data_IF_253936370565
#
_entry.id   IF_253936370565
#
_cell.length_a   1.000
_cell.length_b   1.000
_cell.length_c   1.000
_cell.angle_alpha   90.00
_cell.angle_beta   90.00
_cell.angle_gamma   90.00
#
_symmetry.space_group_name_H-M   'P 1'
#
loop_
_entity.id
_entity.type
_entity.pdbx_description
1 polymer ?
#
# COMPACT_ATOMS: atom_id res chain seq x y z
N UNK A 1 19.57 -9.38 -30.73
CA UNK A 1 20.07 -8.56 -29.38
C UNK A 1 18.97 -9.28 -28.23
N UNK A 2 19.34 -9.42 -27.03
CA UNK A 2 18.13 -9.51 -26.24
C UNK A 2 17.11 -7.97 -25.95
N UNK A 3 15.75 -8.03 -26.19
CA UNK A 3 15.61 -6.65 -25.94
C UNK A 3 15.28 -6.62 -24.40
N UNK A 4 15.30 -7.30 -23.53
CA UNK A 4 15.85 -7.22 -22.15
C UNK A 4 17.04 -6.58 -21.33
N UNK A 5 18.08 -7.07 -22.39
CA UNK A 5 19.34 -6.26 -22.42
C UNK A 5 19.48 -4.90 -22.78
N UNK A 6 18.88 -4.90 -23.60
CA UNK A 6 18.79 -3.25 -24.52
C UNK A 6 18.12 -2.40 -23.41
N UNK A 7 17.01 -2.86 -23.00
CA UNK A 7 15.85 -1.77 -22.75
C UNK A 7 16.94 -1.32 -20.72
N UNK A 8 17.35 -2.28 -20.63
CA UNK A 8 18.33 -2.16 -19.35
C UNK A 8 19.74 -1.29 -19.81
N UNK A 9 20.40 -1.29 -20.45
CA UNK A 9 21.12 0.18 -21.32
C UNK A 9 20.83 0.90 -22.01
N UNK A 10 19.47 0.94 -22.16
CA UNK A 10 18.81 2.32 -22.48
C UNK A 10 18.27 3.23 -21.15
N UNK A 11 17.70 2.54 -20.17
CA UNK A 11 17.05 3.29 -18.96
C UNK A 11 18.18 3.13 -17.81
N UNK A 12 18.13 3.96 -17.04
CA UNK A 12 18.95 4.41 -15.97
C UNK A 12 17.93 4.02 -14.65
N UNK A 13 18.64 3.06 -14.08
CA UNK A 13 17.27 2.58 -12.84
C UNK A 13 16.74 3.85 -11.66
N UNK A 14 17.37 4.55 -11.89
CA UNK A 14 17.02 6.20 -10.82
C UNK A 14 16.30 6.79 -12.17
N UNK A 15 16.39 7.10 -13.53
CA UNK A 15 15.05 7.81 -14.31
C UNK A 15 14.02 7.04 -13.91
N UNK A 16 13.89 5.56 -14.36
CA UNK A 16 12.44 5.04 -14.18
C UNK A 16 12.13 4.94 -12.50
N UNK A 17 12.63 4.95 -11.82
CA UNK A 17 12.41 4.79 -10.35
C UNK A 17 11.80 6.19 -10.39
N UNK A 18 12.55 6.92 -10.58
CA UNK A 18 11.70 8.85 -10.17
C UNK A 18 10.48 8.70 -11.29
N UNK A 19 10.39 8.22 -12.14
CA UNK A 19 8.94 8.00 -13.38
C UNK A 19 8.07 7.66 -12.16
N UNK A 20 8.02 6.48 -11.91
CA UNK A 20 7.16 5.82 -11.05
C UNK A 20 6.48 6.30 -9.47
N UNK A 21 7.90 6.69 -8.88
CA UNK A 21 7.58 6.55 -7.64
C UNK A 21 7.26 8.57 -7.17
N UNK A 22 8.19 9.42 -8.28
CA UNK A 22 8.24 10.50 -7.83
C UNK A 22 9.70 11.49 -7.10
N UNK A 23 9.17 12.07 -6.38
CA UNK A 23 9.93 13.00 -5.88
C UNK A 23 10.54 12.17 -4.55
N UNK A 24 12.31 11.50 -4.44
CA UNK A 24 12.75 10.91 -3.57
C UNK A 24 12.44 11.69 -2.06
N UNK A 25 12.67 10.73 -0.68
CA UNK A 25 12.59 10.99 0.13
C UNK A 25 13.88 12.17 0.51
N UNK A 26 14.87 11.69 0.19
CA UNK A 26 16.39 11.84 0.49
C UNK A 26 17.41 11.67 -0.45
N UNK A 27 17.92 12.60 -1.30
CA UNK A 27 19.13 12.43 -2.28
C UNK A 27 20.06 12.23 -1.41
N UNK A 28 21.41 11.41 -1.82
CA UNK A 28 22.55 11.45 -1.44
C UNK A 28 23.81 11.43 -3.29
N UNK A 29 25.13 11.41 -2.43
CA UNK A 29 25.90 11.43 -3.34
C UNK A 29 25.92 9.79 -4.42
N UNK A 30 25.60 9.04 -3.60
CA UNK A 30 25.31 7.41 -3.88
C UNK A 30 24.44 7.08 -4.77
N UNK A 31 23.18 7.59 -4.74
CA UNK A 31 22.22 7.72 -5.11
C UNK A 31 20.77 8.37 -4.25
N UNK A 32 19.38 7.69 -4.16
CA UNK A 32 18.17 7.96 -3.78
C UNK A 32 17.57 6.98 -2.88
N UNK A 33 17.02 7.72 -1.34
CA UNK A 33 16.24 7.00 -1.08
C UNK A 33 14.59 7.18 -1.15
N UNK A 34 13.93 5.81 -1.36
CA UNK A 34 12.25 6.54 -1.28
C UNK A 34 11.51 5.46 -0.45
N UNK A 35 10.31 5.64 0.30
CA UNK A 35 9.63 4.94 1.00
C UNK A 35 9.41 3.77 0.16
N UNK A 36 9.29 2.69 0.46
CA UNK A 36 9.28 1.03 -0.42
C UNK A 36 7.36 0.90 -1.07
N UNK A 37 7.31 1.18 -2.60
CA UNK A 37 6.04 1.07 -3.08
C UNK A 37 5.52 -0.10 -2.80
N UNK A 38 5.97 -0.71 -1.96
CA UNK A 38 5.35 -2.39 -1.77
C UNK A 38 4.67 -2.35 -0.64
N UNK A 39 4.86 -1.59 0.60
CA UNK A 39 4.48 -2.05 1.42
C UNK A 39 4.39 -0.47 2.39
N UNK A 40 3.80 -0.52 3.82
CA UNK A 40 3.77 0.94 4.42
C UNK A 40 4.86 0.69 5.31
N UNK A 41 5.49 1.81 5.16
CA UNK A 41 6.78 2.24 6.68
C UNK A 41 7.19 3.81 6.78
N UNK A 42 7.38 4.23 8.33
CA UNK A 42 7.88 5.13 8.48
C UNK A 42 8.89 5.80 7.98
N UNK A 43 10.22 4.97 7.70
CA UNK A 43 11.67 5.35 7.18
C UNK A 43 11.65 4.74 6.13
N UNK A 44 12.03 5.48 5.22
CA UNK A 44 12.44 5.48 3.44
C UNK A 44 13.68 4.15 3.45
N UNK A 45 13.40 3.20 3.31
CA UNK A 45 14.26 2.01 3.29
C UNK A 45 14.58 1.46 1.65
N UNK A 46 14.11 2.09 0.75
CA UNK A 46 14.17 1.57 -1.02
C UNK A 46 15.13 2.98 -1.68
N UNK A 47 16.49 1.67 -1.78
CA UNK A 47 17.26 2.53 -2.37
C UNK A 47 17.79 2.46 -3.81
N UNK A 48 17.99 3.59 -4.19
CA UNK A 48 17.95 3.23 -5.65
C UNK A 48 19.80 3.73 -6.19
N UNK A 49 20.51 3.36 -6.82
CA UNK A 49 21.68 3.84 -7.39
C UNK A 49 22.28 3.44 -8.48
N UNK A 50 23.13 3.91 -9.39
CA UNK A 50 23.54 2.81 -10.26
C UNK A 50 24.17 1.74 -10.27
N UNK A 51 24.19 1.32 -8.80
CA UNK A 51 24.46 0.00 -8.86
C UNK A 51 23.16 -1.24 -9.06
N UNK A 52 22.51 -0.06 -8.95
CA UNK A 52 20.92 -1.00 -9.18
C UNK A 52 19.89 -0.63 -7.69
N UNK A 53 18.72 -1.25 -8.02
CA UNK A 53 17.61 -0.86 -7.15
C UNK A 53 17.89 -2.18 -5.76
N UNK A 54 17.79 -1.31 -4.21
CA UNK A 54 17.49 -2.63 -3.44
C UNK A 54 16.76 -2.08 -2.09
N UNK A 55 15.90 -2.68 -2.05
CA UNK A 55 14.53 -2.69 -0.57
C UNK A 55 15.29 -3.43 1.12
N UNK A 56 16.05 -2.50 1.30
CA UNK A 56 16.33 -3.09 2.44
C UNK A 56 15.88 -3.49 3.41
N UNK A 57 14.21 -3.07 3.77
CA UNK A 57 13.06 -3.76 4.63
C UNK A 57 12.36 -4.94 4.18
N UNK A 58 12.76 -5.69 3.17
CA UNK A 58 12.63 -6.52 2.40
C UNK A 58 13.80 -7.80 2.09
N UNK A 59 15.45 -7.02 2.25
CA UNK A 59 16.28 -7.55 1.22
C UNK A 59 16.29 -7.60 0.21
N UNK A 60 15.50 -6.81 -0.82
CA UNK A 60 15.43 -8.06 -2.15
C UNK A 60 16.20 -6.54 -2.82
N UNK A 61 16.57 -7.02 -4.10
CA UNK A 61 17.39 -6.82 -5.49
C UNK A 61 16.80 -6.82 -6.16
N UNK A 62 16.69 -5.60 -7.21
CA UNK A 62 15.48 -5.30 -8.51
C UNK A 62 16.53 -4.81 -9.40
N UNK A 63 16.27 -5.27 -10.30
CA UNK A 63 16.33 -4.33 -11.79
C UNK A 63 15.12 -3.50 -12.36
N UNK A 64 15.29 -2.71 -13.18
CA UNK A 64 14.15 -2.17 -13.73
C UNK A 64 13.24 -2.64 -14.26
N UNK A 65 13.29 -3.94 -14.74
CA UNK A 65 12.60 -5.06 -15.07
C UNK A 65 11.57 -5.33 -13.79
N UNK A 66 12.04 -6.13 -12.99
CA UNK A 66 11.76 -6.86 -11.87
C UNK A 66 11.11 -6.08 -11.08
N UNK A 67 11.61 -4.47 -10.92
CA UNK A 67 11.25 -3.65 -10.34
C UNK A 67 9.57 -3.07 -11.02
N UNK A 68 9.18 -3.36 -12.36
CA UNK A 68 8.59 -2.88 -12.73
C UNK A 68 6.93 -3.96 -12.91
N UNK A 69 7.78 -4.75 -13.24
CA UNK A 69 7.04 -6.33 -13.01
C UNK A 69 6.15 -6.37 -11.63
N UNK A 70 7.03 -6.31 -10.56
CA UNK A 70 6.66 -6.16 -8.99
C UNK A 70 5.50 -4.86 -9.21
N UNK A 71 5.73 -3.88 -9.28
CA UNK A 71 4.91 -2.42 -9.13
C UNK A 71 3.87 -2.65 -10.13
N UNK A 72 3.38 -3.23 -11.04
CA UNK A 72 2.56 -3.26 -11.43
C UNK A 72 1.58 -4.91 -11.89
N UNK A 73 2.27 -5.68 -11.01
CA UNK A 73 1.59 -7.13 -10.86
C UNK A 73 1.64 -7.88 -12.23
N UNK A 74 2.84 -7.93 -12.83
CA UNK A 74 2.68 -8.67 -14.35
C UNK A 74 3.69 -9.09 -14.50
N UNK A 75 3.65 -9.22 -15.83
CA UNK A 75 5.29 -10.59 -16.27
C UNK A 75 6.49 -9.84 -16.85
N UNK A 76 7.20 -10.08 -17.00
CA UNK A 76 8.42 -9.10 -17.48
C UNK A 76 8.36 -8.79 -18.51
N UNK A 77 7.42 -9.36 -19.63
CA UNK A 77 7.28 -9.16 -21.18
C UNK A 77 6.21 -7.66 -21.01
N UNK A 78 5.31 -7.69 -20.19
CA UNK A 78 4.39 -6.74 -19.92
C UNK A 78 5.19 -5.47 -19.56
N UNK A 79 6.38 -5.99 -18.46
CA UNK A 79 6.77 -4.34 -18.05
C UNK A 79 7.84 -4.34 -19.06
N UNK A 80 8.25 -5.17 -19.85
CA UNK A 80 9.14 -4.42 -21.24
C UNK A 80 8.08 -3.68 -21.86
N UNK A 81 6.87 -3.57 -22.35
CA UNK A 81 5.83 -3.01 -23.04
C UNK A 81 5.81 -1.55 -22.20
N UNK A 82 5.68 -1.72 -21.09
CA UNK A 82 5.45 -0.36 -20.14
C UNK A 82 6.08 0.14 -19.72
N UNK A 83 7.26 -0.22 -19.51
CA UNK A 83 8.99 0.86 -19.94
C UNK A 83 9.05 1.61 -21.57
N UNK A 84 8.73 0.31 -22.25
CA UNK A 84 9.18 1.00 -24.10
C UNK A 84 8.21 2.00 -24.33
N UNK A 85 6.68 1.64 -23.70
CA UNK A 85 5.85 3.12 -23.70
C UNK A 85 6.08 4.12 -23.12
N UNK A 86 6.34 4.31 -22.12
CA UNK A 86 6.47 5.20 -20.89
C UNK A 86 7.72 6.07 -21.45
N UNK A 87 8.92 5.55 -21.91
CA UNK A 87 9.98 6.49 -22.10
C UNK A 87 10.35 6.03 -23.72
N UNK A 88 8.93 6.30 -24.65
CA UNK A 88 8.81 5.96 -25.78
C UNK A 88 9.93 5.54 -26.56
N UNK A 89 10.40 4.45 -26.31
CA UNK A 89 11.39 3.23 -26.89
C UNK A 89 10.61 2.53 -27.96
N UNK A 90 11.13 2.17 -29.46
CA UNK A 90 10.80 1.73 -30.21
C UNK A 90 10.98 0.46 -30.64
N UNK A 91 11.38 0.11 -29.34
CA UNK A 91 11.74 -1.67 -29.30
C UNK A 91 10.49 -2.85 -30.08
N UNK A 92 9.45 -2.52 -29.40
CA UNK A 92 7.91 -3.22 -29.86
C UNK A 92 7.06 -2.40 -30.93
N UNK A 93 6.39 -3.48 -31.33
CA UNK A 93 5.26 -2.76 -32.08
C UNK A 93 4.24 -2.12 -31.17
N UNK A 94 4.02 -1.10 -32.04
CA UNK A 94 3.44 -0.06 -31.03
C UNK A 94 2.01 0.00 -30.61
N UNK A 95 1.61 -0.96 -31.64
CA UNK A 95 -0.64 -1.07 -32.17
C UNK A 95 -1.08 -2.21 -31.21
N UNK A 96 -0.61 -3.15 -30.77
CA UNK A 96 -1.23 -3.96 -29.71
C UNK A 96 -0.99 -4.08 -28.17
N UNK A 97 -0.17 -2.93 -28.38
CA UNK A 97 0.38 -2.75 -26.73
C UNK A 97 -0.23 -1.85 -25.92
N UNK A 98 -0.83 -0.26 -26.82
CA UNK A 98 -1.18 0.32 -25.49
C UNK A 98 -2.71 0.44 -25.23
N UNK A 99 -3.53 -0.95 -25.61
CA UNK A 99 -4.79 -1.08 -24.66
C UNK A 99 -4.23 -1.68 -23.69
N UNK A 100 -3.15 -3.27 -23.83
CA UNK A 100 -3.21 -3.79 -22.57
C UNK A 100 -2.28 -2.90 -21.35
N UNK A 101 -1.33 -1.98 -22.01
CA UNK A 101 -0.43 -1.02 -20.89
C UNK A 101 -2.08 0.15 -20.04
N UNK A 102 -2.84 0.48 -20.55
CA UNK A 102 -3.66 1.33 -19.80
C UNK A 102 -4.46 -0.10 -19.37
N UNK A 103 -4.79 -1.33 -19.74
CA UNK A 103 -5.63 -1.74 -18.85
C UNK A 103 -4.43 -2.33 -17.23
N UNK A 104 -3.31 -2.36 -18.04
CA UNK A 104 -2.53 -2.84 -16.66
C UNK A 104 -2.56 -1.70 -15.49
N UNK A 105 -2.44 -0.05 -16.07
CA UNK A 105 -2.86 0.69 -15.06
C UNK A 105 -3.93 0.88 -14.84
N UNK A 106 -4.57 1.03 -15.02
CA UNK A 106 -6.07 1.18 -14.83
C UNK A 106 -6.46 0.19 -13.38
N UNK A 107 -5.96 -1.15 -13.76
CA UNK A 107 -6.30 -1.82 -12.94
C UNK A 107 -5.33 -1.83 -11.67
N UNK A 108 -4.36 -0.78 -11.41
CA UNK A 108 -3.15 -0.56 -10.38
C UNK A 108 -4.00 0.41 -10.07
N UNK A 109 -4.24 1.56 -10.35
CA UNK A 109 -4.93 2.21 -9.91
C UNK A 109 -6.37 2.50 -9.11
N UNK A 110 -7.07 1.27 -9.77
CA UNK A 110 -8.06 0.76 -8.83
C UNK A 110 -7.84 0.26 -7.60
N UNK A 111 -6.90 -0.84 -7.85
CA UNK A 111 -6.02 -1.51 -6.64
C UNK A 111 -5.64 -0.36 -5.59
N UNK A 112 -5.01 0.15 -6.13
CA UNK A 112 -4.52 1.50 -4.91
C UNK A 112 -5.53 2.30 -4.59
N UNK A 113 -6.77 2.70 -5.20
CA UNK A 113 -8.09 3.59 -4.43
C UNK A 113 -8.84 2.34 -3.38
N UNK A 114 -8.69 1.46 -3.94
CA UNK A 114 -9.08 0.33 -3.34
C UNK A 114 -8.49 0.02 -1.37
N UNK A 115 -7.08 -0.21 -1.33
CA UNK A 115 -6.43 -0.08 -0.74
C UNK A 115 -6.71 1.27 0.05
N UNK A 116 -6.79 2.43 -0.19
CA UNK A 116 -6.80 4.01 0.76
C UNK A 116 -8.32 3.59 0.99
N UNK A 117 -9.43 3.25 0.00
CA UNK A 117 -10.62 3.05 1.02
C UNK A 117 -10.64 1.90 2.18
N UNK A 118 -9.90 1.36 2.21
CA UNK A 118 -10.00 -0.12 3.26
C UNK A 118 -9.35 0.68 4.45
N UNK A 119 -8.55 1.22 4.02
CA UNK A 119 -7.25 2.00 4.92
C UNK A 119 -8.25 3.21 5.75
N UNK A 120 -8.99 3.92 5.28
CA UNK A 120 -9.72 5.33 5.29
C UNK A 120 -10.96 4.71 6.29
N UNK A 121 -11.88 3.41 6.00
CA UNK A 121 -12.53 2.68 6.81
C UNK A 121 -12.10 2.04 7.93
N UNK A 122 -10.79 1.53 8.06
CA UNK A 122 -10.34 0.99 9.20
C UNK A 122 -9.83 2.10 10.29
N UNK A 123 -9.53 2.78 9.88
CA UNK A 123 -9.45 4.14 10.40
C UNK A 123 -10.30 4.50 11.49
N UNK A 124 -11.77 4.95 10.87
CA UNK A 124 -13.01 5.55 10.98
C UNK A 124 -13.62 4.64 12.17
N UNK A 125 -13.46 3.39 11.57
CA UNK A 125 -14.16 2.27 12.30
C UNK A 125 -13.52 1.99 13.91
N UNK A 126 -12.32 2.02 13.86
CA UNK A 126 -11.37 2.09 15.11
C UNK A 126 -11.81 3.22 16.10
N UNK A 127 -12.08 4.30 15.46
CA UNK A 127 -12.73 5.69 15.85
C UNK A 127 -13.78 5.54 16.67
N UNK A 128 -14.36 4.97 15.86
CA UNK A 128 -16.13 4.69 16.31
C UNK A 128 -16.43 4.10 17.41
N UNK A 129 -15.06 2.53 17.38
CA UNK A 129 -15.24 1.83 18.41
C UNK A 129 -14.70 2.23 19.87
N UNK A 130 -13.94 2.83 19.67
CA UNK A 130 -12.94 3.72 20.78
C UNK A 130 -13.76 5.20 21.26
N UNK A 131 -14.35 5.86 20.48
CA UNK A 131 -14.83 7.12 21.37
C UNK A 131 -16.68 5.56 22.41
N UNK A 132 -17.47 5.25 21.57
CA UNK A 132 -18.25 4.30 22.33
C UNK A 132 -17.89 3.01 23.30
N UNK A 133 -16.66 3.00 23.61
CA UNK A 133 -16.48 2.57 24.65
C UNK A 133 -15.95 3.46 25.54
N UNK A 134 -15.41 4.87 25.36
CA UNK A 134 -15.42 5.90 26.58
C UNK A 134 -16.59 6.28 26.67
N UNK A 135 -18.21 6.50 25.75
CA UNK A 135 -19.21 6.91 25.99
C UNK A 135 -19.60 5.79 27.78
N UNK A 136 -19.21 4.88 26.83
CA UNK A 136 -20.32 3.73 27.80
C UNK A 136 -19.14 3.52 29.16
N UNK A 137 -18.00 3.83 29.68
CA UNK A 137 -17.36 4.37 30.33
C UNK A 137 -17.92 5.41 31.11
N UNK A 138 -18.03 6.60 30.10
CA UNK A 138 -18.77 7.51 30.98
C UNK A 138 -20.42 6.87 32.28
N UNK A 139 -20.87 6.13 31.00
CA UNK A 139 -21.84 5.73 31.64
C UNK A 139 -22.09 5.17 32.62
N UNK A 140 -21.56 4.06 32.42
CA UNK A 140 -21.39 2.91 33.94
C UNK A 140 -20.75 3.77 35.01
N UNK A 141 -19.60 4.57 35.03
CA UNK A 141 -19.53 5.65 36.68
C UNK A 141 -20.62 6.76 36.64
N UNK A 142 -21.76 6.99 35.74
CA UNK A 142 -22.74 7.55 36.39
C UNK A 142 -23.52 6.66 37.30
N UNK A 143 -23.80 6.00 36.90
CA UNK A 143 -24.56 4.61 37.05
C UNK A 143 -24.35 3.94 38.06
N UNK A 144 -22.95 3.35 38.51
CA UNK A 144 -22.40 2.85 39.82
C UNK A 144 -22.86 2.93 40.95
N UNK A 145 -23.07 4.29 41.39
CA UNK A 145 -23.92 4.52 42.75
C UNK A 145 -25.61 4.91 42.48
N UNK A 146 -26.04 4.37 41.36
CA UNK A 146 -27.34 4.09 41.59
C UNK A 146 -28.31 2.37 41.79
N UNK A 147 -29.65 2.56 41.78
CA UNK A 147 -30.47 1.53 41.85
C UNK A 147 -30.50 0.93 40.85
N UNK A 148 -30.48 1.11 39.84
CA UNK A 148 -30.46 1.16 38.20
C UNK A 148 -29.48 -0.06 37.75
N UNK A 149 -29.56 -1.08 38.07
CA UNK A 149 -28.87 -2.79 38.27
C UNK A 149 -29.12 -3.38 36.83
N UNK A 150 -30.08 -3.43 36.31
CA UNK A 150 -30.58 -3.90 35.05
C UNK A 150 -30.10 -2.43 33.56
N UNK A 151 -29.85 -1.63 34.22
CA UNK A 151 -28.96 -0.79 33.17
C UNK A 151 -27.56 -0.80 33.27
N UNK A 152 -27.12 -0.69 34.17
CA UNK A 152 -25.72 -1.12 34.47
C UNK A 152 -25.22 -2.75 33.47
N UNK A 153 -25.70 -3.60 33.75
CA UNK A 153 -25.95 -4.92 33.47
C UNK A 153 -25.79 -4.60 31.62
N UNK A 154 -26.39 -4.03 31.36
CA UNK A 154 -26.84 -3.83 29.77
C UNK A 154 -25.80 -2.93 29.37
N UNK A 155 -24.98 -1.66 29.99
CA UNK A 155 -23.50 -0.82 29.67
C UNK A 155 -22.59 -1.85 29.85
N UNK A 156 -22.22 -2.90 30.92
CA UNK A 156 -21.10 -3.53 30.94
C UNK A 156 -21.07 -4.72 29.67
N UNK A 157 -22.34 -5.03 29.38
CA UNK A 157 -22.50 -6.18 28.23
C UNK A 157 -21.93 -5.24 26.64
N UNK A 158 -22.31 -4.28 26.77
CA UNK A 158 -21.91 -3.41 25.75
C UNK A 158 -20.19 -3.27 25.90
N UNK A 159 -20.13 -3.07 26.77
CA UNK A 159 -18.44 -2.54 27.44
C UNK A 159 -17.43 -3.78 26.54
N UNK A 160 -17.98 -5.36 27.20
CA UNK A 160 -17.28 -5.83 26.67
C UNK A 160 -17.53 -6.59 25.18
N UNK A 161 -18.39 -6.16 24.11
CA UNK A 161 -18.59 -6.51 22.86
C UNK A 161 -17.92 -5.48 22.48
N UNK A 162 -17.68 -4.12 22.70
CA UNK A 162 -16.81 -2.97 22.20
C UNK A 162 -15.13 -3.38 22.24
N UNK A 163 -14.84 -3.73 23.42
CA UNK A 163 -13.95 -4.24 23.87
C UNK A 163 -13.37 -5.57 22.78
N UNK A 164 -13.92 -6.57 22.76
CA UNK A 164 -13.92 -7.91 21.80
C UNK A 164 -13.86 -6.95 20.49
N UNK A 165 -14.98 -6.06 19.98
CA UNK A 165 -14.62 -6.01 18.56
C UNK A 165 -13.45 -5.22 18.16
N UNK A 166 -12.80 -4.20 19.06
CA UNK A 166 -11.75 -3.46 19.03
C UNK A 166 -10.41 -4.03 18.96
N UNK A 167 -10.16 -5.38 19.91
CA UNK A 167 -9.33 -6.44 19.94
C UNK A 167 -8.96 -7.33 18.90
N UNK A 168 -10.26 -7.59 17.87
CA UNK A 168 -9.88 -8.14 16.63
C UNK A 168 -9.37 -7.13 15.59
N UNK A 169 -10.11 -5.46 15.79
CA UNK A 169 -9.56 -4.81 15.01
C UNK A 169 -7.94 -4.59 14.85
N UNK A 170 -7.26 -4.78 16.29
CA UNK A 170 -6.50 -4.54 16.35
C UNK A 170 -5.40 -5.66 16.26
N UNK A 171 -5.45 -6.97 15.84
CA UNK A 171 -5.20 -8.25 16.28
C UNK A 171 -5.19 -8.84 15.01
N UNK A 172 -6.03 -8.15 13.48
CA UNK A 172 -6.32 -8.15 12.43
C UNK A 172 -4.76 -7.44 11.44
N UNK A 173 -3.95 -8.74 11.34
CA UNK A 173 -2.72 -8.64 10.49
C UNK A 173 -3.37 -7.87 8.71
N UNK A 174 -4.47 -8.44 8.47
CA UNK A 174 -5.03 -7.92 7.09
C UNK A 174 -6.75 -7.88 7.01
N UNK A 175 -6.93 -6.36 7.04
CA UNK A 175 -7.77 -5.41 7.15
C UNK A 175 -8.42 -5.68 5.97
N UNK A 176 -8.61 -5.88 4.78
CA UNK A 176 -9.27 -6.44 3.57
C UNK A 176 -10.17 -7.78 4.39
N UNK A 177 -9.85 -8.56 4.95
CA UNK A 177 -10.97 -9.30 5.56
C UNK A 177 -11.95 -9.22 6.34
N UNK A 178 -11.62 -7.73 6.95
CA UNK A 178 -12.59 -7.29 7.75
C UNK A 178 -13.60 -6.16 6.83
N UNK A 179 -13.10 -5.41 5.78
CA UNK A 179 -13.54 -4.80 5.09
C UNK A 179 -14.84 -5.69 4.30
N UNK A 180 -15.87 -5.65 5.17
CA UNK A 180 -17.11 -5.58 4.05
C UNK A 180 -17.90 -4.71 3.16
N UNK A 181 -17.14 -4.15 2.46
CA UNK A 181 -17.35 -3.25 1.42
C UNK A 181 -18.53 -3.30 0.52
N UNK A 182 -19.57 -1.98 0.84
CA UNK A 182 -20.58 -1.73 0.81
C UNK A 182 -20.43 -1.42 -1.19
#
# INVERSE_FOLDING_TARGET
MNKFAEIKSLLKGEEVIQHYLGTPYKRTYTGMWYKSPFRKEKTASFYVSEKGIHDFGSSEHYDIISFVTKYFNTDNYNALKILCNDFGLSLLDQKENKETIKQLKAKREKEKERKLKIEKWFYTEMHRICNEIQETEKLIKIFENTSYFETLKVLYDKQIKLEIEFEIMQNTGDKEKLYKGG
#
